data_IF_118828668333
#
_entry.id   IF_118828668333
#
_cell.length_a   1.000
_cell.length_b   1.000
_cell.length_c   1.000
_cell.angle_alpha   90.00
_cell.angle_beta   90.00
_cell.angle_gamma   90.00
#
_symmetry.space_group_name_H-M   'P 1'
#
loop_
_entity.id
_entity.type
_entity.pdbx_description
1 polymer ?
#
# COMPACT_ATOMS: atom_id res chain seq x y z
N UNK A 1 -3.98 -15.16 29.85
CA UNK A 1 -4.30 -15.92 28.68
C UNK A 1 -3.03 -15.16 27.77
N UNK A 2 -2.05 -16.09 27.52
CA UNK A 2 -1.33 -15.04 26.36
C UNK A 2 -1.71 -15.97 25.04
N UNK A 3 -2.36 -15.06 24.33
CA UNK A 3 -2.82 -15.00 22.76
C UNK A 3 -1.44 -15.56 21.85
N UNK A 4 -1.05 -16.81 22.16
CA UNK A 4 0.21 -16.86 20.71
C UNK A 4 -0.32 -16.68 19.45
N UNK A 5 -0.20 -15.87 18.63
CA UNK A 5 -0.64 -15.95 17.43
C UNK A 5 0.12 -16.59 16.50
N UNK A 6 -0.92 -17.62 15.45
CA UNK A 6 0.34 -18.78 14.85
C UNK A 6 1.54 -17.94 13.92
N UNK A 7 2.78 -17.85 14.07
CA UNK A 7 3.70 -17.40 12.91
C UNK A 7 3.64 -17.57 12.04
N UNK A 8 2.78 -17.25 10.99
CA UNK A 8 2.95 -17.12 9.49
C UNK A 8 4.35 -17.70 8.99
N UNK A 9 4.83 -18.61 8.48
CA UNK A 9 6.03 -19.12 8.23
C UNK A 9 6.84 -18.26 7.15
N UNK A 10 5.59 -17.95 6.06
CA UNK A 10 5.81 -17.56 4.91
C UNK A 10 6.02 -16.19 4.74
N UNK A 11 7.00 -15.29 4.84
CA UNK A 11 6.84 -13.67 4.17
C UNK A 11 6.39 -13.68 2.83
N UNK A 12 4.91 -13.09 2.52
CA UNK A 12 4.72 -12.95 1.01
C UNK A 12 6.03 -12.37 0.10
N UNK A 13 5.75 -12.94 -0.96
CA UNK A 13 6.82 -12.02 -2.25
C UNK A 13 6.37 -10.53 -2.27
N UNK A 14 7.53 -9.98 -2.34
CA UNK A 14 6.96 -8.15 -2.33
C UNK A 14 7.66 -7.86 -3.80
N UNK A 15 6.69 -7.35 -4.57
CA UNK A 15 7.64 -6.76 -6.05
C UNK A 15 7.43 -5.22 -5.90
N UNK A 16 7.92 -4.15 -6.42
CA UNK A 16 7.71 -3.16 -6.39
C UNK A 16 8.50 -2.69 -8.23
N UNK A 17 6.90 -1.80 -8.68
CA UNK A 17 7.90 -1.56 -9.95
C UNK A 17 7.10 0.04 -9.94
N UNK A 18 7.80 0.42 -11.23
CA UNK A 18 7.50 1.55 -11.49
C UNK A 18 7.78 2.20 -13.14
N UNK A 19 7.34 3.11 -13.81
CA UNK A 19 7.34 3.40 -15.09
C UNK A 19 8.37 4.94 -14.73
N UNK A 20 9.51 4.92 -15.58
CA UNK A 20 9.98 6.18 -15.30
C UNK A 20 10.01 6.39 -17.47
N UNK A 21 9.55 8.00 -16.69
CA UNK A 21 9.02 8.82 -18.04
C UNK A 21 9.97 9.48 -18.77
N UNK A 22 10.23 9.87 -19.92
CA UNK A 22 11.09 10.75 -20.96
C UNK A 22 11.86 11.55 -20.34
N UNK A 23 10.98 12.42 -19.39
CA UNK A 23 11.72 13.45 -18.97
C UNK A 23 11.62 13.20 -17.29
N UNK A 24 11.59 11.84 -16.88
CA UNK A 24 12.29 12.11 -15.77
C UNK A 24 13.77 11.33 -15.47
N UNK A 25 14.19 11.65 -14.36
CA UNK A 25 15.70 11.32 -14.01
C UNK A 25 15.34 9.96 -13.00
N UNK A 26 16.20 8.74 -14.04
CA UNK A 26 15.44 7.21 -13.56
C UNK A 26 16.41 7.45 -11.96
N UNK A 27 17.49 8.08 -11.84
CA UNK A 27 18.77 7.74 -10.67
C UNK A 27 17.51 8.52 -9.27
N UNK A 28 17.09 9.31 -9.94
CA UNK A 28 15.90 10.15 -8.70
C UNK A 28 14.55 8.87 -8.62
N UNK A 29 14.52 8.96 -9.55
CA UNK A 29 13.35 7.70 -9.49
C UNK A 29 13.69 6.54 -8.71
N UNK A 30 14.94 6.18 -8.51
CA UNK A 30 15.34 4.65 -7.33
C UNK A 30 15.41 5.30 -6.79
N UNK A 31 16.31 6.45 -5.99
CA UNK A 31 16.62 7.21 -4.63
C UNK A 31 15.19 7.24 -4.67
N UNK A 32 14.22 7.72 -4.78
CA UNK A 32 12.68 7.43 -4.29
C UNK A 32 12.14 6.37 -3.70
N UNK A 33 12.33 5.36 -4.39
CA UNK A 33 12.20 3.90 -4.09
C UNK A 33 12.79 3.10 -3.04
N UNK A 34 14.25 3.65 -2.93
CA UNK A 34 15.19 2.98 -2.31
C UNK A 34 14.94 3.77 -0.86
N UNK A 35 14.19 4.81 -0.61
CA UNK A 35 14.51 5.29 0.33
C UNK A 35 13.02 4.80 1.81
N UNK A 36 12.21 3.77 0.53
CA UNK A 36 11.02 3.18 1.32
C UNK A 36 11.36 1.49 1.06
N UNK A 37 12.02 1.66 0.10
CA UNK A 37 12.46 -0.23 0.03
C UNK A 37 14.18 -0.41 -0.20
N UNK A 38 14.84 -0.08 0.79
CA UNK A 38 15.80 0.11 1.01
C UNK A 38 17.16 -1.26 0.04
N UNK A 39 16.74 -2.68 0.17
CA UNK A 39 16.83 -3.87 0.43
C UNK A 39 16.44 -3.94 -1.82
N UNK A 40 15.50 -3.05 -2.50
CA UNK A 40 15.43 -3.22 -3.63
C UNK A 40 16.29 -3.29 -4.63
N UNK A 41 16.00 -5.04 -5.22
CA UNK A 41 17.22 -5.51 -6.33
C UNK A 41 16.84 -4.93 -7.77
N UNK A 42 16.56 -4.40 -7.93
CA UNK A 42 16.75 -3.61 -9.35
C UNK A 42 17.74 -2.59 -9.84
N UNK A 43 18.46 -3.61 -10.54
CA UNK A 43 19.71 -3.11 -11.36
C UNK A 43 19.26 -1.42 -12.58
N UNK A 44 19.35 -0.58 -12.06
CA UNK A 44 19.66 0.74 -13.46
C UNK A 44 20.94 0.50 -14.01
N UNK A 45 21.06 0.28 -15.62
CA UNK A 45 21.48 0.40 -16.04
C UNK A 45 21.68 1.97 -16.69
N UNK A 46 22.78 2.44 -15.67
CA UNK A 46 23.21 3.78 -15.69
C UNK A 46 23.75 4.63 -17.04
N UNK A 47 23.21 4.23 -18.10
CA UNK A 47 23.31 5.06 -19.46
C UNK A 47 23.48 6.89 -19.49
N UNK A 48 24.32 7.90 -19.50
CA UNK A 48 24.34 8.57 -18.89
C UNK A 48 23.61 9.66 -19.58
N UNK A 49 22.73 9.77 -19.01
CA UNK A 49 21.28 10.77 -19.38
C UNK A 49 21.36 12.09 -19.50
N UNK A 50 22.33 12.61 -20.36
CA UNK A 50 22.60 14.06 -20.56
C UNK A 50 21.13 14.94 -21.65
N UNK A 51 21.07 15.30 -20.50
CA UNK A 51 19.43 16.44 -21.43
C UNK A 51 19.94 17.07 -22.86
N UNK A 52 19.30 17.28 -24.24
CA UNK A 52 17.96 16.44 -23.99
C UNK A 52 17.93 14.80 -23.90
N UNK A 53 16.80 14.32 -23.34
CA UNK A 53 16.85 12.58 -23.38
C UNK A 53 15.95 12.31 -24.10
N UNK A 54 16.67 11.51 -25.55
CA UNK A 54 16.09 10.72 -26.30
C UNK A 54 15.53 9.58 -25.93
N UNK A 55 15.06 8.90 -24.53
CA UNK A 55 15.07 7.75 -24.58
C UNK A 55 13.59 7.32 -24.30
N UNK A 56 13.16 6.26 -24.30
CA UNK A 56 11.75 5.86 -24.67
C UNK A 56 11.07 5.80 -22.90
N UNK A 57 9.93 5.40 -22.42
CA UNK A 57 9.44 5.47 -21.33
C UNK A 57 10.34 3.50 -20.80
N UNK A 58 10.69 3.92 -19.83
CA UNK A 58 11.63 2.33 -18.76
C UNK A 58 10.38 2.29 -17.95
N UNK A 59 10.31 0.54 -17.79
CA UNK A 59 9.78 0.25 -16.37
C UNK A 59 10.78 -0.24 -15.79
N UNK A 60 10.93 -0.07 -14.47
CA UNK A 60 11.88 -0.49 -13.56
C UNK A 60 11.40 -1.85 -12.69
N UNK A 61 11.64 -2.68 -12.53
CA UNK A 61 11.03 -3.45 -11.61
C UNK A 61 12.20 -4.42 -11.02
N UNK A 62 11.68 -4.58 -9.64
CA UNK A 62 12.49 -5.39 -9.12
C UNK A 62 11.88 -5.92 -7.17
N UNK A 63 12.53 -6.90 -6.64
CA UNK A 63 12.16 -7.50 -5.49
C UNK A 63 12.27 -6.74 -4.06
N UNK A 64 11.93 -6.65 -3.07
CA UNK A 64 11.89 -6.43 -1.60
C UNK A 64 11.77 -7.30 -0.49
N UNK A 65 12.39 -7.55 0.65
CA UNK A 65 11.74 -8.22 1.47
C UNK A 65 11.28 -8.16 2.71
N UNK A 66 11.05 -6.77 2.67
CA UNK A 66 10.28 -6.03 3.63
C UNK A 66 9.58 -4.92 3.49
N UNK A 67 8.30 -4.74 4.14
CA UNK A 67 7.51 -3.47 3.96
C UNK A 67 8.08 -2.78 5.24
N UNK A 68 8.58 -3.06 5.99
CA UNK A 68 9.33 -2.21 7.52
C UNK A 68 8.98 -1.07 7.63
N UNK A 69 9.89 -0.62 6.41
CA UNK A 69 9.68 1.06 6.93
C UNK A 69 8.55 2.01 6.23
N UNK A 70 7.44 1.59 5.65
CA UNK A 70 5.99 1.48 5.43
C UNK A 70 5.38 1.46 6.83
N UNK A 71 5.83 0.32 7.22
CA UNK A 71 5.12 0.28 8.52
C UNK A 71 5.19 0.85 9.81
N UNK A 72 6.83 0.86 9.92
CA UNK A 72 7.06 2.27 10.49
C UNK A 72 6.82 3.69 10.82
N UNK A 73 6.67 3.94 9.56
CA UNK A 73 6.06 5.34 9.12
C UNK A 73 4.17 5.50 9.22
N UNK A 74 3.97 4.27 8.82
CA UNK A 74 2.38 4.00 9.74
C UNK A 74 2.09 4.27 10.80
N UNK A 75 3.12 3.46 11.43
CA UNK A 75 2.29 3.28 13.02
C UNK A 75 2.92 4.64 13.94
N UNK A 76 4.07 5.29 13.38
CA UNK A 76 4.46 6.58 13.67
C UNK A 76 3.35 7.81 13.74
N UNK A 77 2.91 7.46 12.44
CA UNK A 77 1.85 8.67 12.16
C UNK A 77 0.20 7.97 12.51
N UNK A 78 0.12 6.96 13.13
CA UNK A 78 -1.30 6.42 13.63
C UNK A 78 -2.58 6.18 12.09
N UNK A 79 -1.42 5.66 11.37
CA UNK A 79 -2.70 5.47 10.06
C UNK A 79 -2.56 3.96 9.57
N UNK A 80 -2.11 2.89 10.47
CA UNK A 80 -2.10 1.45 10.56
C UNK A 80 -3.59 1.17 9.41
N UNK A 81 -4.20 1.53 9.75
CA UNK A 81 -5.55 0.91 9.69
C UNK A 81 -5.96 1.98 8.03
N UNK A 82 -5.18 2.96 7.79
CA UNK A 82 -5.71 3.36 6.32
C UNK A 82 -4.62 2.64 5.46
N UNK A 83 -3.78 1.99 6.05
CA UNK A 83 -2.55 0.90 5.59
C UNK A 83 -2.89 -0.36 5.17
N UNK A 84 -3.52 -0.68 6.30
CA UNK A 84 -4.49 -2.08 6.36
C UNK A 84 -5.43 -1.74 4.81
N UNK A 85 -6.51 -0.56 4.97
CA UNK A 85 -7.41 -0.82 4.24
C UNK A 85 -6.77 -0.66 2.14
N UNK A 86 -6.36 0.16 2.60
CA UNK A 86 -5.84 0.47 0.92
C UNK A 86 -4.88 -0.94 0.59
N UNK A 87 -4.08 -2.16 1.83
CA UNK A 87 -3.02 -2.46 1.26
C UNK A 87 -4.20 -3.89 0.52
N UNK A 88 -5.50 -4.04 1.26
CA UNK A 88 -6.43 -4.92 1.23
C UNK A 88 -7.79 -4.66 0.10
N UNK A 89 -7.61 -3.89 -0.49
CA UNK A 89 -8.76 -2.88 -1.29
C UNK A 89 -8.70 -3.73 -2.53
N UNK A 90 -7.37 -4.22 -2.91
CA UNK A 90 -7.43 -4.77 -4.31
C UNK A 90 -7.02 -6.32 -3.86
N UNK A 91 -7.34 -7.14 -2.52
CA UNK A 91 -6.54 -8.66 -2.54
C UNK A 91 -7.96 -9.69 -3.12
N UNK A 92 -7.19 -9.86 -3.69
CA UNK A 92 -7.68 -11.36 -4.19
C UNK A 92 -6.74 -12.59 -4.41
N UNK A 93 -7.53 -13.23 -3.14
CA UNK A 93 -6.67 -14.60 -3.02
C UNK A 93 -5.33 -14.66 -2.31
N UNK A 94 -4.70 -14.57 -2.69
CA UNK A 94 -3.06 -14.68 -2.40
C UNK A 94 -2.11 -13.90 -2.90
N UNK A 95 -2.64 -12.43 -3.85
CA UNK A 95 -2.61 -11.45 -4.56
C UNK A 95 -3.08 -10.20 -3.82
N UNK A 96 -2.16 -9.14 -3.99
CA UNK A 96 -2.94 -7.88 -3.52
C UNK A 96 -1.96 -6.97 -4.38
N UNK A 97 -2.24 -5.50 -4.51
CA UNK A 97 -1.01 -4.55 -4.90
C UNK A 97 -1.70 -3.17 -4.55
N UNK A 98 -0.84 -2.34 -4.11
CA UNK A 98 -1.18 -0.76 -4.16
C UNK A 98 -0.24 0.16 -4.34
N UNK A 99 -0.52 1.34 -4.37
CA UNK A 99 0.14 2.49 -4.97
C UNK A 99 0.68 3.31 -4.44
N UNK A 100 1.94 4.04 -4.28
CA UNK A 100 2.72 4.41 -3.68
C UNK A 100 3.26 6.13 -4.26
N UNK A 101 2.83 7.33 -3.49
CA UNK A 101 3.64 8.32 -4.47
C UNK A 101 5.12 8.16 -4.59
N UNK A 102 5.43 8.48 -5.47
CA UNK A 102 7.08 8.58 -5.69
C UNK A 102 7.67 10.04 -5.28
N UNK A 103 6.85 11.25 -5.26
CA UNK A 103 7.34 12.21 -4.37
C UNK A 103 7.32 12.38 -3.14
N UNK A 104 6.37 11.88 -2.33
CA UNK A 104 6.52 11.78 -1.19
C UNK A 104 7.42 10.73 -0.78
N UNK A 105 7.56 9.74 -1.04
CA UNK A 105 8.65 8.67 -1.25
C UNK A 105 10.12 9.36 -1.07
N UNK A 106 10.57 9.68 -2.21
CA UNK A 106 11.63 11.27 -2.18
C UNK A 106 12.08 11.78 -1.27
N UNK A 107 11.07 12.03 0.17
CA UNK A 107 11.51 12.95 0.90
C UNK A 107 11.44 12.25 2.23
N UNK A 108 10.80 10.61 1.96
CA UNK A 108 11.16 9.80 3.30
C UNK A 108 9.77 9.43 3.89
N UNK A 109 8.92 9.82 3.45
CA UNK A 109 6.61 9.87 3.67
C UNK A 109 6.34 8.78 2.85
N UNK A 110 5.05 8.30 3.51
CA UNK A 110 4.71 7.17 2.66
C UNK A 110 2.95 8.30 2.44
N UNK A 111 2.98 7.87 1.00
CA UNK A 111 1.61 8.19 0.76
C UNK A 111 0.76 7.70 -0.29
N UNK A 112 -0.17 6.87 0.12
CA UNK A 112 -0.82 6.03 -0.65
C UNK A 112 -1.53 6.39 -1.69
N UNK A 113 -2.00 6.07 -2.62
CA UNK A 113 -2.45 6.57 -4.02
C UNK A 113 -4.10 5.25 -4.32
N UNK A 114 -5.04 5.81 -4.55
CA UNK A 114 -6.24 5.42 -4.79
C UNK A 114 -6.67 5.62 -5.66
N UNK A 115 -6.99 6.91 -6.00
CA UNK A 115 -7.59 7.59 -7.42
C UNK A 115 -7.05 8.56 -8.27
N UNK A 116 -6.24 9.32 -8.10
CA UNK A 116 -6.00 10.57 -8.85
C UNK A 116 -4.20 10.03 -8.95
N UNK A 117 -3.71 10.36 -9.92
CA UNK A 117 -2.15 10.12 -9.55
C UNK A 117 -1.03 11.39 -9.82
N UNK A 118 -0.56 11.00 -8.84
CA UNK A 118 0.50 11.93 -8.51
C UNK A 118 1.02 12.79 -9.68
N UNK A 119 1.52 13.91 -9.61
CA UNK A 119 2.45 14.85 -10.55
C UNK A 119 3.65 13.73 -10.95
N UNK A 120 4.21 13.38 -9.75
CA UNK A 120 5.57 12.90 -9.48
C UNK A 120 5.86 11.28 -9.87
N UNK A 121 4.56 10.71 -10.27
CA UNK A 121 4.24 9.47 -9.97
C UNK A 121 4.02 8.56 -9.53
N UNK A 122 3.60 7.24 -9.25
CA UNK A 122 3.68 6.05 -8.74
C UNK A 122 4.59 5.26 -8.85
N UNK A 123 4.65 4.47 -7.19
CA UNK A 123 5.42 3.14 -7.82
C UNK A 123 4.31 2.25 -7.03
N UNK A 124 4.21 0.79 -7.54
CA UNK A 124 3.21 -0.28 -7.50
C UNK A 124 4.13 -1.20 -6.73
N UNK A 125 3.53 -1.88 -5.32
CA UNK A 125 3.76 -2.44 -4.66
C UNK A 125 2.75 -4.00 -4.93
N UNK A 126 3.28 -5.03 -5.37
CA UNK A 126 2.82 -6.28 -5.62
C UNK A 126 3.00 -7.28 -4.35
N UNK A 127 1.82 -7.80 -3.21
CA UNK A 127 2.76 -8.74 -2.32
C UNK A 127 2.07 -10.39 -3.30
N UNK A 128 2.35 -11.36 -3.27
CA UNK A 128 1.65 -12.37 -3.31
C UNK A 128 2.53 -13.90 -2.47
N UNK A 129 1.49 -14.01 -1.85
CA UNK A 129 1.57 -15.27 -0.69
C UNK A 129 0.66 -15.86 -0.52
N UNK A 130 0.63 -16.78 0.56
CA UNK A 130 -0.41 -17.66 1.03
C UNK A 130 -1.16 -16.89 2.39
N UNK A 131 -2.50 -16.73 2.57
CA UNK A 131 -3.23 -16.28 3.58
C UNK A 131 -2.51 -14.74 3.72
N UNK A 132 -2.90 -14.29 2.30
CA UNK A 132 -2.13 -12.28 3.04
C UNK A 132 -2.93 -11.26 3.67
N UNK A 133 -4.21 -12.01 3.59
CA UNK A 133 -5.30 -11.42 4.29
C UNK A 133 -5.28 -11.26 6.06
N UNK A 134 -4.49 -12.61 6.88
CA UNK A 134 -4.38 -12.31 7.82
C UNK A 134 -2.54 -12.16 8.23
N UNK A 135 -1.74 -12.54 7.06
CA UNK A 135 -0.37 -11.38 7.21
C UNK A 135 -0.40 -9.95 7.16
N UNK A 136 -1.51 -9.43 6.46
CA UNK A 136 -1.42 -7.70 6.07
C UNK A 136 -2.38 -7.29 7.61
N UNK A 137 -3.02 -8.08 8.60
CA UNK A 137 -4.08 -8.01 9.54
C UNK A 137 -2.91 -7.92 10.67
N UNK A 138 -1.73 -8.72 10.94
CA UNK A 138 -0.97 -8.89 11.90
C UNK A 138 0.05 -8.02 11.43
N UNK A 139 0.54 -7.77 10.04
CA UNK A 139 1.18 -6.32 9.87
C UNK A 139 1.18 -5.22 10.56
N UNK A 140 -0.43 -5.03 10.06
CA UNK A 140 -0.91 -3.47 10.35
C UNK A 140 -1.73 -3.18 11.94
N UNK A 141 -1.39 -4.58 12.69
CA UNK A 141 -2.16 -4.51 13.81
C UNK A 141 -1.34 -3.49 15.16
N UNK A 142 -2.36 -3.05 15.78
CA UNK A 142 -2.16 -1.93 16.89
C UNK A 142 -3.35 -2.17 17.94
N UNK A 143 -2.84 -1.74 19.30
CA UNK A 143 -3.88 -1.72 20.62
C UNK A 143 -4.92 -1.41 20.38
N UNK A 144 -5.44 -0.26 19.28
CA UNK A 144 -6.56 0.17 19.46
C UNK A 144 -7.97 -0.56 18.17
N UNK A 145 -7.04 -1.07 17.68
CA UNK A 145 -7.86 -2.36 17.00
C UNK A 145 -8.92 -3.43 18.08
N UNK A 146 -8.60 -3.27 19.04
CA UNK A 146 -9.35 -3.85 20.01
C UNK A 146 -10.65 -2.94 20.48
N UNK A 147 -10.82 -1.71 20.38
CA UNK A 147 -11.84 -1.16 20.79
C UNK A 147 -12.24 -0.89 19.28
N UNK A 148 -11.84 -1.10 18.41
CA UNK A 148 -12.92 -0.52 16.94
C UNK A 148 -12.07 -1.45 15.80
N UNK A 149 -12.25 -2.60 16.23
CA UNK A 149 -12.27 -3.61 15.11
C UNK A 149 -12.11 -3.57 13.48
N UNK A 150 -11.31 -3.89 12.50
CA UNK A 150 -11.15 -3.55 11.57
C UNK A 150 -11.50 -4.73 10.94
N UNK A 151 -12.33 -4.90 9.33
CA UNK A 151 -12.48 -5.83 8.85
C UNK A 151 -12.23 -5.98 7.42
N UNK A 152 -11.94 -6.57 6.63
CA UNK A 152 -11.64 -6.56 4.89
C UNK A 152 -13.04 -6.06 4.45
N UNK A 153 -12.68 -5.02 4.11
CA UNK A 153 -13.75 -4.06 2.96
C UNK A 153 -14.32 -3.00 3.80
N UNK A 154 -13.60 -2.92 5.14
CA UNK A 154 -14.68 -1.70 5.84
C UNK A 154 -14.80 -0.39 5.24
N UNK A 155 -13.80 -0.14 4.16
CA UNK A 155 -14.07 1.00 3.51
C UNK A 155 -15.11 1.08 2.82
N UNK A 156 -15.41 -0.39 1.99
CA UNK A 156 -16.81 -0.16 1.27
C UNK A 156 -18.04 0.12 2.15
N UNK A 157 -18.36 0.20 3.17
CA UNK A 157 -19.12 0.67 3.87
C UNK A 157 -19.07 2.25 4.50
N UNK A 158 -18.65 2.60 3.76
CA UNK A 158 -18.36 4.30 3.52
C UNK A 158 -18.59 5.02 2.45
N UNK A 159 -19.57 5.68 2.27
CA UNK A 159 -19.86 6.85 1.24
C UNK A 159 -18.69 8.17 1.18
N UNK A 160 -18.18 8.36 -0.06
CA UNK A 160 -17.47 9.50 -0.53
C UNK A 160 -17.40 10.71 0.96
N UNK A 161 -18.65 11.01 1.06
CA UNK A 161 -18.74 12.30 2.20
C UNK A 161 -18.61 11.62 3.73
N UNK A 162 -18.04 10.50 3.94
CA UNK A 162 -18.07 9.52 4.97
C UNK A 162 -18.87 9.36 5.89
N UNK A 163 -20.21 9.08 5.42
CA UNK A 163 -21.20 8.62 6.09
C UNK A 163 -21.60 7.45 5.66
N UNK A 164 -21.69 6.35 6.71
CA UNK A 164 -21.99 5.11 6.64
C UNK A 164 -23.11 4.89 5.63
N UNK A 165 -22.18 3.58 4.94
CA UNK A 165 -23.75 2.79 3.75
C UNK A 165 -24.53 2.60 4.30
N UNK A 166 -23.95 1.78 5.35
CA UNK A 166 -25.12 0.39 6.37
C UNK A 166 -25.07 0.69 7.82
N UNK A 167 -25.70 0.85 9.03
CA UNK A 167 -26.19 0.67 9.63
C UNK A 167 -27.00 -0.05 10.34
N UNK A 168 -26.33 -0.65 11.65
CA UNK A 168 -26.81 -1.58 12.09
C UNK A 168 -27.18 -1.45 13.69
N UNK A 169 -28.38 -2.21 14.62
CA UNK A 169 -28.14 -1.85 15.75
C UNK A 169 -27.52 -2.50 16.63
N UNK A 170 -27.78 -2.23 18.07
CA UNK A 170 -26.98 -3.33 18.84
C UNK A 170 -27.84 -5.10 18.91
N UNK A 171 -28.73 -5.03 18.10
CA UNK A 171 -29.29 -6.34 17.55
C UNK A 171 -28.80 -6.87 15.95
N UNK A 172 -27.79 -6.16 15.43
CA UNK A 172 -27.49 -6.55 14.22
C UNK A 172 -28.41 -6.40 12.97
N UNK A 173 -29.58 -5.63 13.22
CA UNK A 173 -30.60 -4.89 12.15
C UNK A 173 -30.25 -3.96 11.49
N UNK A 174 -30.20 -4.12 10.63
CA UNK A 174 -30.28 -2.48 9.43
C UNK A 174 -31.05 -1.54 9.99
N UNK A 175 -30.70 -0.33 10.19
CA UNK A 175 -31.26 0.73 10.76
C UNK A 175 -31.77 1.77 9.34
N UNK A 176 -30.63 1.80 8.59
CA UNK A 176 -30.97 2.52 6.96
C UNK A 176 -32.03 2.01 6.11
N UNK A 177 -32.73 1.92 5.97
CA UNK A 177 -33.38 1.63 4.25
C UNK A 177 -32.94 2.99 3.39
N UNK A 178 -32.25 2.73 2.32
CA UNK A 178 -32.10 3.68 1.09
C UNK A 178 -33.12 3.05 0.30
N UNK A 179 -34.04 4.11 0.61
CA UNK A 179 -34.83 3.49 -1.05
C UNK A 179 -34.61 4.66 -1.64
N UNK A 180 -34.00 3.65 -2.91
CA UNK A 180 -33.92 3.76 -4.18
C UNK A 180 -35.20 4.60 -5.17
N UNK A 181 -35.33 5.96 -5.17
CA UNK A 181 -35.75 6.40 -6.00
C UNK A 181 -35.14 6.59 -7.34
#
# INVERSE_FOLDING_TARGET
MTYTHPRLDMEPEITVSTIVKTHEDAILVEKAIRSLFPDWDCEISGEDDRFPVTREEIELSGKSQSLSKIIEYCSNNRILDTAFDVMTMNLHKDTTHFQLSRQAAFVGKVAFVVEELPLGGVMEVSLQGDDLDLWLEQLTWHEGRHSIPRSLGDDLSMDQDGTPIEWFDNKGRRTINIDQD
#
